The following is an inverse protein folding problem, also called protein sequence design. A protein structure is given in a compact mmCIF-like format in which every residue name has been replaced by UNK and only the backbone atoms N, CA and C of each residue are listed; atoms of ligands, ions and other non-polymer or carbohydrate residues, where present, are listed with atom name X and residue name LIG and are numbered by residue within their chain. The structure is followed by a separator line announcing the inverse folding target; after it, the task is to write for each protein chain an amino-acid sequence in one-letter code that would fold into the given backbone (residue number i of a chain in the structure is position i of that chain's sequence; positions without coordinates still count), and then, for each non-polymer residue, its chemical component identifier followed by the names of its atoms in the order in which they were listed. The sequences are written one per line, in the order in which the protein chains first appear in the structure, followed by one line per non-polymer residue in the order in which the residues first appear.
data_IF_327312076571
#
_entry.id   IF_327312076571
#
_cell.length_a   1.000
_cell.length_b   1.000
_cell.length_c   1.000
_cell.angle_alpha   90.00
_cell.angle_beta   90.00
_cell.angle_gamma   90.00
#
_symmetry.space_group_name_H-M   'P 1'
#
loop_
_entity.id
_entity.type
_entity.pdbx_description
1 polymer ?
#
# COMPACT_ATOMS: atom_id res chain seq x y z
N UNK A 1 8.98 5.02 -9.36
CA UNK A 1 8.73 3.88 -8.48
C UNK A 1 8.12 4.56 -7.26
N UNK A 2 7.20 3.82 -6.78
CA UNK A 2 6.76 4.36 -5.36
C UNK A 2 6.76 3.46 -4.75
N UNK A 3 7.17 3.21 -3.37
CA UNK A 3 7.33 2.44 -2.14
C UNK A 3 6.44 2.28 -0.93
N UNK A 4 5.48 1.82 -0.44
CA UNK A 4 4.52 2.08 0.94
C UNK A 4 5.54 1.15 1.69
N UNK A 5 6.32 1.90 2.59
CA UNK A 5 7.73 1.09 3.73
C UNK A 5 6.95 1.31 5.28
N UNK A 6 5.84 2.36 5.69
CA UNK A 6 5.46 2.10 7.05
C UNK A 6 6.34 2.88 7.59
N UNK A 7 6.55 4.09 8.42
CA UNK A 7 7.19 5.38 9.36
C UNK A 7 8.11 4.49 10.08
N UNK A 8 7.11 3.03 11.25
CA UNK A 8 7.35 2.80 12.59
C UNK A 8 7.94 1.04 12.40
N UNK A 9 9.28 1.21 12.04
CA UNK A 9 9.25 -0.20 11.63
C UNK A 9 9.47 -1.05 12.98
N UNK A 10 9.98 -0.51 14.22
CA UNK A 10 10.31 -1.04 15.37
C UNK A 10 9.01 -1.62 16.20
N UNK A 11 7.95 -0.36 15.84
CA UNK A 11 7.03 -1.05 16.37
C UNK A 11 5.55 -1.39 15.43
N UNK A 12 5.80 -1.98 14.69
CA UNK A 12 4.55 -2.82 13.87
C UNK A 12 5.72 -4.18 13.98
N UNK A 13 6.78 -4.33 13.96
CA UNK A 13 7.81 -5.50 14.00
C UNK A 13 7.24 -6.10 15.92
N UNK A 14 7.45 -5.32 16.72
CA UNK A 14 7.22 -5.60 18.51
C UNK A 14 5.48 -5.88 18.00
N UNK A 15 4.48 -4.84 17.58
CA UNK A 15 2.96 -5.23 17.55
C UNK A 15 2.67 -6.62 16.98
N UNK A 16 3.14 -7.24 15.40
CA UNK A 16 3.14 -8.06 14.87
C UNK A 16 4.00 -9.31 15.68
N UNK A 17 4.77 -9.00 16.13
CA UNK A 17 5.64 -10.59 16.67
C UNK A 17 6.17 -11.31 15.24
N UNK A 18 6.85 -10.48 14.42
CA UNK A 18 7.10 -11.00 13.40
C UNK A 18 5.84 -12.18 12.47
N UNK A 19 4.44 -11.54 12.49
CA UNK A 19 3.52 -12.15 11.92
C UNK A 19 3.01 -11.17 10.76
N UNK A 20 2.80 -11.55 9.61
CA UNK A 20 2.29 -10.66 8.80
C UNK A 20 0.94 -10.72 8.20
N UNK A 21 -0.10 -11.42 8.71
CA UNK A 21 -1.10 -12.36 8.17
C UNK A 21 -2.60 -11.61 8.45
N UNK A 22 -2.22 -10.13 8.97
CA UNK A 22 -3.53 -9.18 9.44
C UNK A 22 -3.04 -7.32 9.29
N UNK A 23 -3.91 -6.68 9.43
CA UNK A 23 -3.48 -5.45 9.39
C UNK A 23 -3.01 -4.89 10.78
N UNK A 24 -2.08 -4.46 11.14
CA UNK A 24 -1.58 -4.04 12.14
C UNK A 24 -1.41 -2.14 12.84
N UNK A 25 -1.47 -1.60 11.38
CA UNK A 25 -1.77 -0.21 11.72
C UNK A 25 -2.77 0.03 10.59
N UNK A 26 -3.79 0.60 10.48
CA UNK A 26 -4.97 0.83 9.51
C UNK A 26 -4.40 2.31 9.07
N UNK A 27 -4.27 2.11 7.79
CA UNK A 27 -3.90 3.12 6.92
C UNK A 27 -4.97 3.36 5.18
N UNK A 28 -6.44 3.20 6.14
CA UNK A 28 -7.05 3.45 4.97
C UNK A 28 -7.50 4.86 4.12
N UNK A 29 -7.52 6.30 4.84
CA UNK A 29 -6.96 7.25 4.66
C UNK A 29 -5.88 7.36 3.63
N UNK A 30 -4.58 6.92 4.37
CA UNK A 30 -3.40 7.14 3.03
C UNK A 30 -3.56 6.27 1.95
N UNK A 31 -3.91 5.45 2.17
CA UNK A 31 -3.98 4.01 0.97
C UNK A 31 -5.07 5.06 -0.37
N UNK A 32 -6.09 5.73 0.30
CA UNK A 32 -7.27 6.66 -0.31
C UNK A 32 -6.22 7.45 -1.33
N UNK A 33 -5.84 8.39 -0.44
CA UNK A 33 -4.39 9.71 -1.18
C UNK A 33 -3.50 9.07 -1.92
N UNK A 34 -2.96 7.64 -1.03
CA UNK A 34 -1.68 6.92 -2.73
C UNK A 34 -2.22 6.74 -3.75
N UNK A 35 -3.62 6.40 -3.61
CA UNK A 35 -4.33 5.45 -5.18
C UNK A 35 -4.84 6.79 -5.93
N UNK A 36 -5.38 7.87 -5.03
CA UNK A 36 -5.60 9.34 -5.91
C UNK A 36 -4.54 9.32 -6.43
N UNK A 37 -3.34 10.14 -6.21
CA UNK A 37 -1.80 10.32 -6.44
C UNK A 37 -1.41 9.32 -7.55
N UNK A 38 -1.79 7.59 -7.61
CA UNK A 38 -1.26 6.84 -8.80
C UNK A 38 -1.94 7.25 -10.19
N UNK A 39 -3.68 7.35 -9.54
CA UNK A 39 -4.48 7.41 -10.95
C UNK A 39 -4.08 8.28 -11.27
N UNK A 40 -3.81 9.64 -10.80
CA UNK A 40 -3.19 10.72 -11.42
C UNK A 40 -2.10 10.69 -12.51
N UNK A 41 -1.05 10.22 -11.99
CA UNK A 41 0.26 9.64 -12.37
C UNK A 41 -0.07 9.05 -13.92
N UNK A 42 -1.06 8.24 -13.98
CA UNK A 42 -1.62 7.42 -14.93
C UNK A 42 -2.23 7.94 -16.23
N UNK A 43 -3.14 9.06 -15.39
CA UNK A 43 -4.34 9.63 -16.10
C UNK A 43 -2.89 10.64 -17.22
N UNK A 44 -1.96 10.78 -16.85
CA UNK A 44 -0.89 11.56 -17.35
C UNK A 44 0.25 10.83 -18.37
N UNK A 45 -0.38 9.58 -18.56
CA UNK A 45 0.68 8.06 -19.33
C UNK A 45 1.97 8.01 -18.68
N UNK A 46 1.84 8.23 -17.32
CA UNK A 46 3.61 7.86 -16.67
C UNK A 46 3.12 6.66 -16.30
N UNK A 47 4.27 5.34 -16.06
CA UNK A 47 4.04 4.52 -15.87
C UNK A 47 4.57 4.25 -14.59
N UNK A 48 4.04 3.97 -13.60
CA UNK A 48 4.23 3.66 -11.92
C UNK A 48 4.20 2.19 -11.56
N UNK A 49 5.22 1.84 -11.33
CA UNK A 49 5.69 0.76 -10.16
C UNK A 49 5.74 0.56 -9.05
N UNK A 50 4.59 0.13 -8.55
CA UNK A 50 4.26 0.37 -6.54
C UNK A 50 4.96 -1.09 -6.12
N UNK A 51 5.56 -0.42 -5.18
CA UNK A 51 6.58 -1.41 -4.01
C UNK A 51 5.19 -1.97 -2.52
N UNK A 52 4.93 -2.93 -2.40
CA UNK A 52 4.10 -2.86 -0.82
C UNK A 52 4.90 -3.43 0.08
N UNK A 53 5.43 -3.09 1.37
CA UNK A 53 6.16 -3.46 2.09
C UNK A 53 5.17 -3.69 3.68
N UNK A 54 5.79 -5.11 4.29
CA UNK A 54 4.76 -5.66 4.88
C UNK A 54 4.77 -4.66 6.11
N UNK A 55 5.70 -3.67 6.31
CA UNK A 55 6.28 -2.84 7.48
C UNK A 55 4.97 -1.62 7.30
N UNK A 56 4.56 -1.60 6.14
CA UNK A 56 3.13 -0.50 6.51
C UNK A 56 1.99 -0.51 6.99
N UNK A 57 1.41 -1.63 6.93
CA UNK A 57 0.00 -1.91 7.25
C UNK A 57 -0.22 -2.96 7.78
N UNK A 58 1.09 -4.17 7.54
CA UNK A 58 0.99 -5.28 8.38
C UNK A 58 0.90 -6.35 7.94
N UNK A 59 0.76 -6.43 6.58
CA UNK A 59 0.72 -7.52 5.56
C UNK A 59 0.69 -6.65 3.81
N UNK A 60 2.02 -7.18 3.28
CA UNK A 60 1.84 -6.91 1.96
C UNK A 60 0.57 -7.31 0.75
N UNK A 61 0.36 -8.90 1.21
CA UNK A 61 -0.72 -9.07 0.32
C UNK A 61 -2.33 -8.59 0.67
N UNK A 62 -2.34 -8.64 1.61
CA UNK A 62 -4.00 -7.43 2.51
C UNK A 62 -3.42 -6.22 1.80
N UNK A 63 -2.72 -5.18 1.89
CA UNK A 63 -2.61 -4.06 1.46
C UNK A 63 -2.57 -3.73 0.33
N UNK A 64 -2.10 -5.43 -0.72
CA UNK A 64 -2.26 -5.13 -2.48
C UNK A 64 -4.08 -5.13 -2.58
N UNK A 65 -4.58 -6.24 -2.02
CA UNK A 65 -5.85 -6.56 -1.95
C UNK A 65 -6.64 -5.52 -1.72
N UNK A 66 -6.25 -4.75 -0.89
CA UNK A 66 -6.68 -3.00 -0.27
C UNK A 66 -6.71 -1.63 -1.49
N UNK A 67 -5.70 -1.83 -1.88
CA UNK A 67 -5.47 -0.68 -2.61
C UNK A 67 -6.00 -1.31 -4.35
N UNK A 68 -5.85 -2.32 -4.54
CA UNK A 68 -5.86 -2.78 -5.99
C UNK A 68 -7.58 -2.09 -6.50
N UNK A 69 -8.62 -2.12 -5.38
CA UNK A 69 -10.19 -1.33 -6.25
C UNK A 69 -9.67 -0.34 -6.41
N UNK A 70 -8.67 0.62 -5.76
CA UNK A 70 -8.76 2.02 -5.32
C UNK A 70 -8.13 1.81 -6.92
N UNK A 71 -7.49 1.93 -7.61
CA UNK A 71 -6.41 1.99 -8.59
C UNK A 71 -7.55 1.70 -9.73
N UNK A 72 -7.14 2.28 -11.40
CA UNK A 72 -7.70 2.75 -12.10
C UNK A 72 -7.24 1.53 -13.36
N UNK A 73 -7.27 0.24 -13.05
CA UNK A 73 -6.59 -0.91 -14.20
C UNK A 73 -7.47 -0.63 -15.21
N UNK A 74 -6.51 -0.16 -16.65
CA UNK A 74 -7.35 -0.75 -18.21
C UNK A 74 -7.98 -1.58 -18.06
N UNK A 75 -9.41 -1.69 -17.99
CA UNK A 75 -10.44 -2.58 -18.61
C UNK A 75 -9.77 -3.38 -19.78
N UNK A 76 -8.93 -4.59 -19.87
CA UNK A 76 -8.39 -5.41 -20.99
C UNK A 76 -9.92 -5.31 -21.87
#
# INVERSE_FOLDING_TARGET
MIRLHGGDRQGIEKKSGKKWNQIWDDKDNELRSVADMINDLQSRGVEVYLNVNNHYEGSAPITIERITPLLNFPKS
#
